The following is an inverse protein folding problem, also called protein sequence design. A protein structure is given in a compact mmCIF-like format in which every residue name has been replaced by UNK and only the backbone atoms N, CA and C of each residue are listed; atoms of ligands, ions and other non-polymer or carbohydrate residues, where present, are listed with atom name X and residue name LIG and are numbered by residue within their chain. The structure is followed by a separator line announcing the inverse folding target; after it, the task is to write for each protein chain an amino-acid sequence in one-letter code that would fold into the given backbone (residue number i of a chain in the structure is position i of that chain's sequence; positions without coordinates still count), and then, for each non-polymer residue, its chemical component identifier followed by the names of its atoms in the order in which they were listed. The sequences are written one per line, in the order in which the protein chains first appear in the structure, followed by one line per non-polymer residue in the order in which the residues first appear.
data_IF_362214419856
#
_entry.id   IF_362214419856
#
_cell.length_a   1.000
_cell.length_b   1.000
_cell.length_c   1.000
_cell.angle_alpha   90.00
_cell.angle_beta   90.00
_cell.angle_gamma   90.00
#
_symmetry.space_group_name_H-M   'P 1'
#
loop_
_entity.id
_entity.type
_entity.pdbx_description
1 polymer ?
#
# COMPACT_ATOMS: atom_id res chain seq x y z
N UNK A 1 -11.79 26.59 47.37
CA UNK A 1 -13.15 27.50 46.14
C UNK A 1 -12.11 27.45 44.99
N UNK A 2 -12.77 25.80 44.41
CA UNK A 2 -11.46 25.43 43.89
C UNK A 2 -11.84 24.96 42.45
N UNK A 3 -11.04 24.48 42.15
CA UNK A 3 -10.38 24.04 40.49
C UNK A 3 -11.13 24.80 39.42
N UNK A 4 -10.21 25.23 38.60
CA UNK A 4 -10.04 25.32 37.08
C UNK A 4 -10.32 23.99 36.27
N UNK A 5 -11.14 23.71 35.85
CA UNK A 5 -11.54 22.37 34.76
C UNK A 5 -10.06 22.69 33.69
N UNK A 6 -9.36 22.48 33.46
CA UNK A 6 -8.42 21.98 32.47
C UNK A 6 -9.18 21.02 31.30
N UNK A 7 -8.88 21.41 30.60
CA UNK A 7 -9.25 20.69 29.00
C UNK A 7 -8.39 19.37 28.97
N UNK A 8 -9.35 18.34 29.42
CA UNK A 8 -8.31 16.76 29.34
C UNK A 8 -8.14 16.86 28.08
N UNK A 9 -6.81 16.54 28.18
CA UNK A 9 -6.05 16.19 26.40
C UNK A 9 -6.59 14.57 26.47
N UNK A 10 -7.55 14.88 25.26
CA UNK A 10 -8.03 13.01 24.97
C UNK A 10 -7.09 12.54 24.18
N UNK A 11 -5.98 11.88 24.74
CA UNK A 11 -5.39 10.52 24.79
C UNK A 11 -5.96 9.47 23.31
N UNK A 12 -5.03 9.94 22.31
CA UNK A 12 -5.34 9.33 21.23
C UNK A 12 -5.45 7.40 21.58
N UNK A 13 -6.80 7.24 21.96
CA UNK A 13 -7.31 5.67 22.17
C UNK A 13 -7.76 5.70 20.42
N UNK A 14 -7.09 4.96 19.68
CA UNK A 14 -6.96 4.48 18.58
C UNK A 14 -8.71 3.63 18.23
N UNK A 15 -9.78 3.69 18.26
CA UNK A 15 -11.15 3.46 18.05
C UNK A 15 -10.82 1.94 17.69
N UNK A 16 -11.36 1.30 18.22
CA UNK A 16 -11.59 -0.16 17.60
C UNK A 16 -12.02 -0.62 16.59
N UNK A 17 -12.85 0.04 15.87
CA UNK A 17 -13.33 -0.07 14.31
C UNK A 17 -12.46 -0.10 13.68
N UNK A 18 -11.70 1.52 13.87
CA UNK A 18 -9.94 1.54 13.28
C UNK A 18 -9.17 1.06 12.83
N UNK A 19 -9.02 0.14 14.08
CA UNK A 19 -8.08 -0.81 14.80
C UNK A 19 -8.24 -2.04 13.60
N UNK A 20 -9.50 -2.59 13.81
CA UNK A 20 -9.84 -3.94 12.71
C UNK A 20 -9.95 -3.47 11.37
N UNK A 21 -10.12 -1.77 11.17
CA UNK A 21 -10.16 -1.94 9.86
C UNK A 21 -8.97 -1.73 8.96
N UNK A 22 -7.75 -1.89 10.31
CA UNK A 22 -6.65 -1.31 9.53
C UNK A 22 -6.03 -2.92 9.68
N UNK A 23 -6.33 -3.85 10.29
CA UNK A 23 -5.99 -5.24 10.24
C UNK A 23 -6.44 -5.80 8.71
N UNK A 24 -7.90 -6.16 8.45
CA UNK A 24 -8.42 -6.21 7.36
C UNK A 24 -7.79 -5.71 6.28
N UNK A 25 -7.39 -4.59 6.44
CA UNK A 25 -6.87 -4.07 5.16
C UNK A 25 -5.01 -4.72 5.06
N UNK A 26 -4.42 -4.68 6.07
CA UNK A 26 -3.19 -5.06 5.98
C UNK A 26 -3.51 -6.91 5.64
N UNK A 27 -4.35 -7.41 5.77
CA UNK A 27 -4.43 -9.25 5.41
C UNK A 27 -4.80 -9.13 4.03
N UNK A 28 -5.21 -7.80 3.41
CA UNK A 28 -5.95 -8.38 2.19
C UNK A 28 -4.70 -7.71 1.49
N UNK A 29 -3.85 -6.88 1.51
CA UNK A 29 -2.82 -6.46 1.10
C UNK A 29 -2.00 -7.70 0.90
N UNK A 30 -1.50 -8.33 1.97
CA UNK A 30 -0.72 -9.14 2.11
C UNK A 30 -1.08 -10.65 1.33
N UNK A 31 -2.59 -11.41 1.32
CA UNK A 31 -3.02 -12.11 0.34
C UNK A 31 -2.55 -11.58 -1.17
N UNK A 32 -3.01 -10.54 -1.41
CA UNK A 32 -3.00 -9.57 -2.66
C UNK A 32 -0.94 -9.74 -3.30
N UNK A 33 -0.22 -9.25 -2.46
CA UNK A 33 1.23 -9.37 -2.62
C UNK A 33 1.38 -11.27 -2.64
N UNK A 34 0.99 -11.78 -2.16
CA UNK A 34 1.55 -13.31 -2.29
C UNK A 34 0.99 -13.49 -3.89
N UNK A 35 -0.01 -13.33 -4.36
CA UNK A 35 -0.34 -13.31 -5.41
C UNK A 35 0.73 -12.86 -6.90
N UNK A 36 1.35 -12.30 -6.19
CA UNK A 36 2.80 -11.28 -7.35
C UNK A 36 3.64 -12.31 -7.11
N UNK A 37 4.02 -12.55 -8.48
CA UNK A 37 5.94 -12.75 -8.60
C UNK A 37 6.36 -11.92 -7.82
N UNK A 38 7.54 -12.31 -7.54
CA UNK A 38 9.05 -11.51 -7.06
C UNK A 38 9.58 -10.36 -7.71
N UNK A 39 9.23 -10.40 -8.87
CA UNK A 39 9.71 -9.62 -9.97
C UNK A 39 8.43 -8.39 -10.39
N UNK A 40 7.24 -8.51 -9.99
CA UNK A 40 5.79 -7.89 -10.03
C UNK A 40 5.88 -6.80 -8.57
N UNK A 41 6.56 -7.74 -7.48
CA UNK A 41 6.64 -7.66 -6.01
C UNK A 41 7.52 -6.09 -6.30
N UNK A 42 8.73 -6.34 -6.57
CA UNK A 42 9.41 -5.28 -6.41
C UNK A 42 9.37 -4.15 -7.33
N UNK A 43 8.50 -4.39 -8.53
CA UNK A 43 8.42 -3.50 -9.21
C UNK A 43 7.22 -2.54 -8.89
N UNK A 44 6.64 -3.44 -7.47
CA UNK A 44 5.24 -2.23 -6.74
C UNK A 44 6.18 -1.35 -6.04
N UNK A 45 6.71 -2.44 -5.61
CA UNK A 45 7.45 -1.53 -3.89
C UNK A 45 8.54 -0.48 -4.33
N UNK A 46 9.11 -0.12 -5.59
CA UNK A 46 10.49 0.38 -6.00
C UNK A 46 9.52 2.11 -6.34
N UNK A 47 7.87 1.62 -7.21
CA UNK A 47 7.37 2.50 -8.11
C UNK A 47 6.27 3.28 -6.85
N UNK A 48 5.77 2.64 -5.85
CA UNK A 48 5.00 3.36 -4.61
C UNK A 48 5.69 3.82 -3.60
N UNK A 49 6.81 2.88 -3.54
CA UNK A 49 7.32 3.34 -1.80
C UNK A 49 8.85 3.71 -1.96
N UNK A 50 9.60 3.50 -3.16
CA UNK A 50 10.95 4.42 -3.45
C UNK A 50 10.51 5.62 -4.17
N UNK A 51 9.45 5.71 -4.37
CA UNK A 51 9.04 7.02 -5.81
C UNK A 51 9.85 6.69 -7.15
N UNK A 52 10.31 5.40 -7.33
CA UNK A 52 11.15 5.48 -8.93
C UNK A 52 10.26 5.43 -10.12
N UNK A 53 10.70 6.15 -11.13
CA UNK A 53 10.18 6.48 -12.42
C UNK A 53 10.42 4.52 -12.81
N UNK A 54 9.28 4.59 -13.52
CA UNK A 54 9.41 3.06 -14.67
C UNK A 54 10.86 2.65 -15.26
N UNK A 55 11.83 3.74 -15.98
CA UNK A 55 13.03 3.92 -16.67
C UNK A 55 14.36 3.78 -15.33
N UNK A 56 13.89 4.52 -14.37
CA UNK A 56 14.79 4.08 -13.15
C UNK A 56 14.63 2.41 -12.50
N UNK A 57 13.19 1.95 -12.27
CA UNK A 57 13.49 0.73 -11.99
C UNK A 57 14.14 -0.07 -13.18
N UNK A 58 13.98 0.09 -14.47
CA UNK A 58 14.00 -0.50 -15.65
C UNK A 58 15.65 -1.09 -15.57
N UNK A 59 16.36 0.37 -15.49
CA UNK A 59 18.44 -0.14 -15.09
C UNK A 59 18.51 -0.45 -13.92
N UNK A 60 17.76 -0.49 -12.47
CA UNK A 60 17.65 -1.30 -11.01
C UNK A 60 17.85 -2.96 -11.53
N UNK A 61 16.79 -3.10 -12.13
CA UNK A 61 16.30 -4.55 -12.81
C UNK A 61 17.14 -5.22 -13.78
N UNK A 62 17.60 -4.45 -14.49
CA UNK A 62 18.29 -4.70 -15.65
C UNK A 62 17.25 -5.25 -16.44
N UNK A 63 16.31 -4.55 -17.23
CA UNK A 63 15.41 -5.16 -18.18
C UNK A 63 14.93 -3.88 -18.80
N UNK A 64 14.18 -3.85 -20.14
CA UNK A 64 13.86 -2.88 -20.67
C UNK A 64 12.46 -2.06 -19.73
N UNK A 65 12.36 -1.06 -20.17
CA UNK A 65 11.41 0.06 -19.58
C UNK A 65 10.03 -0.48 -20.11
N UNK A 66 9.58 -1.38 -20.98
CA UNK A 66 8.43 -1.66 -21.65
C UNK A 66 8.30 -2.95 -20.86
N UNK A 67 9.10 -4.00 -20.42
CA UNK A 67 9.13 -4.64 -19.70
C UNK A 67 8.62 -4.26 -17.75
N UNK A 68 9.12 -3.48 -17.62
CA UNK A 68 8.59 -2.79 -16.02
C UNK A 68 7.30 -2.11 -16.05
N UNK A 69 6.88 -1.85 -17.75
CA UNK A 69 5.49 -1.03 -17.62
C UNK A 69 4.58 -2.08 -17.48
N UNK A 70 4.79 -3.30 -18.30
CA UNK A 70 3.89 -4.49 -18.56
C UNK A 70 4.34 -5.38 -17.46
N UNK A 71 5.02 -5.61 -16.17
CA UNK A 71 4.98 -5.65 -15.08
C UNK A 71 4.22 -5.21 -14.05
N UNK A 72 4.12 -4.03 -14.45
CA UNK A 72 3.13 -3.14 -13.08
C UNK A 72 1.94 -2.95 -13.40
N UNK A 73 1.40 -2.86 -14.63
CA UNK A 73 0.27 -3.39 -15.50
C UNK A 73 -0.80 -4.83 -15.15
N UNK A 74 0.67 -5.47 -14.77
CA UNK A 74 0.05 -6.95 -14.63
C UNK A 74 -0.15 -7.23 -13.44
N UNK A 75 -0.02 -6.55 -12.31
CA UNK A 75 0.47 -6.22 -11.06
C UNK A 75 -0.50 -5.41 -10.85
N UNK A 76 -1.43 -4.50 -11.29
CA UNK A 76 -2.22 -3.63 -10.53
C UNK A 76 -3.75 -4.50 -11.17
N UNK A 77 -3.82 -5.42 -11.97
CA UNK A 77 -4.85 -6.13 -12.55
C UNK A 77 -4.82 -6.90 -11.16
N UNK A 78 -3.76 -7.78 -10.66
CA UNK A 78 -4.01 -9.16 -9.80
C UNK A 78 -4.59 -8.34 -8.44
N UNK A 79 -4.03 -7.00 -8.12
CA UNK A 79 -4.42 -6.43 -6.71
C UNK A 79 -5.47 -5.62 -7.06
N UNK A 80 -6.19 -5.32 -8.46
CA UNK A 80 -7.48 -4.86 -8.59
C UNK A 80 -8.73 -5.85 -8.02
N UNK A 81 -8.26 -7.12 -8.65
CA UNK A 81 -9.31 -8.41 -8.53
C UNK A 81 -9.79 -8.72 -6.84
N UNK A 82 -8.51 -8.44 -5.81
CA UNK A 82 -8.31 -9.04 -4.99
C UNK A 82 -8.96 -8.06 -3.77
N UNK A 83 -8.35 -6.46 -4.26
CA UNK A 83 -8.60 -5.04 -3.29
C UNK A 83 -9.89 -4.92 -3.48
N UNK A 84 -10.57 -5.13 -4.80
CA UNK A 84 -12.10 -4.54 -5.16
C UNK A 84 -11.39 -2.69 -4.56
N UNK A 85 -12.64 -2.17 -4.05
CA UNK A 85 -12.98 -1.26 -3.65
C UNK A 85 -12.02 -0.43 -2.93
N UNK A 86 -10.85 -1.32 -1.68
CA UNK A 86 -9.80 -0.78 -1.19
C UNK A 86 -9.10 -0.19 -2.50
N UNK A 87 -8.75 -0.65 -3.63
CA UNK A 87 -7.62 -0.40 -4.14
C UNK A 87 -7.61 1.05 -4.55
N UNK A 88 -8.55 2.02 -3.99
CA UNK A 88 -7.95 3.64 -3.95
C UNK A 88 -7.18 3.84 -2.76
N UNK A 89 -6.80 3.46 -1.53
CA UNK A 89 -6.78 3.83 -0.40
C UNK A 89 -5.10 3.18 -0.64
N UNK A 90 -4.85 1.80 -1.78
CA UNK A 90 -3.93 1.44 -1.73
C UNK A 90 -2.59 2.52 -2.82
N UNK A 91 -3.17 2.95 -3.66
CA UNK A 91 -2.71 3.66 -4.90
C UNK A 91 -2.67 5.49 -4.70
N UNK A 92 -2.94 5.85 -3.18
CA UNK A 92 -3.31 7.18 -3.07
C UNK A 92 -4.84 7.59 -3.28
#
# INVERSE_FOLDING_TARGET
GDSKVEPVETKDYLQPDKVVEKDELKRLLMEVLETLTDKEKKVVLLYYYEDMTLKEIANVMDVSESRVSQLHSKSLVKMKQRLGNNMKMFLG
#
